data_IF_499870216828
#
_entry.id   IF_499870216828
#
_cell.length_a   1.000
_cell.length_b   1.000
_cell.length_c   1.000
_cell.angle_alpha   90.00
_cell.angle_beta   90.00
_cell.angle_gamma   90.00
#
_symmetry.space_group_name_H-M   'P 1'
#
loop_
_entity.id
_entity.type
_entity.pdbx_description
1 polymer ?
#
# COMPACT_ATOMS: atom_id res chain seq x y z
N UNK A 1 -2.63 18.75 -3.96
CA UNK A 1 -4.19 17.47 -4.43
C UNK A 1 -2.74 16.19 -3.71
N UNK A 2 -3.38 15.42 -3.60
CA UNK A 2 -2.81 13.91 -2.84
C UNK A 2 -2.02 13.30 -3.30
N UNK A 3 -2.19 13.17 -4.97
CA UNK A 3 -1.17 12.29 -5.58
C UNK A 3 0.21 12.99 -5.40
N UNK A 4 0.41 14.48 -5.83
CA UNK A 4 1.47 15.45 -5.67
C UNK A 4 2.11 14.89 -4.43
N UNK A 5 1.49 15.09 -3.48
CA UNK A 5 2.47 14.92 -2.17
C UNK A 5 3.25 13.84 -2.20
N UNK A 6 2.45 12.90 -2.16
CA UNK A 6 2.93 11.55 -2.17
C UNK A 6 4.20 11.16 -3.23
N UNK A 7 3.82 11.87 -4.59
CA UNK A 7 4.78 11.99 -5.23
C UNK A 7 6.39 12.50 -4.45
N UNK A 8 5.97 13.61 -4.31
CA UNK A 8 7.57 14.21 -3.67
C UNK A 8 7.88 13.64 -2.25
N UNK A 9 6.70 12.84 -1.93
CA UNK A 9 7.78 11.91 -0.62
C UNK A 9 8.52 10.75 -1.19
N UNK A 10 8.50 10.24 -2.60
CA UNK A 10 8.94 8.95 -2.94
C UNK A 10 10.37 10.21 -3.34
N UNK A 11 10.43 11.15 -4.23
CA UNK A 11 11.31 11.86 -5.03
C UNK A 11 12.10 12.33 -3.97
N UNK A 12 11.54 12.86 -2.58
CA UNK A 12 12.74 13.42 -1.86
C UNK A 12 13.21 12.06 -0.99
N UNK A 13 12.13 11.32 -0.68
CA UNK A 13 13.38 9.63 -0.38
C UNK A 13 14.01 9.57 -0.98
N UNK A 14 14.26 9.62 -2.69
CA UNK A 14 15.54 9.19 -3.58
C UNK A 14 16.64 9.74 -3.06
N UNK A 15 16.38 11.46 -3.30
CA UNK A 15 17.61 12.34 -3.04
C UNK A 15 18.03 12.02 -1.96
N UNK A 16 17.19 11.76 -0.68
CA UNK A 16 17.75 11.87 0.52
C UNK A 16 18.31 10.41 0.95
N UNK A 17 18.46 9.32 0.34
CA UNK A 17 18.17 7.49 0.09
C UNK A 17 17.50 7.64 1.25
N UNK A 18 16.42 7.30 1.61
CA UNK A 18 15.51 7.02 2.39
C UNK A 18 14.25 6.14 2.45
N UNK A 19 13.97 4.99 3.13
CA UNK A 19 13.08 4.63 3.11
C UNK A 19 11.86 4.91 3.40
N UNK A 20 10.46 4.11 2.88
CA UNK A 20 9.25 5.33 2.99
C UNK A 20 8.62 4.37 3.37
N UNK A 21 7.65 4.74 4.17
CA UNK A 21 6.18 3.92 5.45
C UNK A 21 5.15 5.15 4.85
N UNK A 22 4.18 3.84 4.15
CA UNK A 22 2.94 4.62 4.03
C UNK A 22 1.68 3.89 4.30
N UNK A 23 0.57 4.56 4.88
CA UNK A 23 -0.50 4.22 5.36
C UNK A 23 -0.97 4.41 4.73
N UNK A 24 -2.22 3.86 4.06
CA UNK A 24 -2.88 3.90 3.64
C UNK A 24 -4.87 4.01 4.36
N UNK A 25 -5.42 4.72 3.98
CA UNK A 25 -6.66 4.97 4.24
C UNK A 25 -7.69 5.96 2.95
N UNK A 26 -8.44 4.77 2.49
CA UNK A 26 -8.98 5.89 1.02
C UNK A 26 -10.20 4.85 0.74
N UNK A 27 -11.40 5.72 0.42
CA UNK A 27 -12.65 4.85 -0.23
C UNK A 27 -13.01 5.23 -1.68
N UNK A 28 -11.65 5.16 -2.32
CA UNK A 28 -11.26 5.12 -3.71
C UNK A 28 -10.81 6.78 -4.42
N UNK A 29 -11.07 6.44 -6.21
CA UNK A 29 -10.50 7.74 -6.23
C UNK A 29 -11.65 9.05 -6.01
N UNK A 30 -10.74 10.61 -6.01
CA UNK A 30 -11.61 11.46 -6.09
C UNK A 30 -12.65 12.11 -7.36
N UNK A 31 -14.09 11.14 -7.81
CA UNK A 31 -14.53 11.66 -9.03
C UNK A 31 -14.24 13.14 -9.36
N UNK A 32 -14.53 13.93 -8.29
CA UNK A 32 -14.72 15.41 -8.75
C UNK A 32 -13.53 15.96 -9.20
N UNK A 33 -12.45 15.32 -9.45
CA UNK A 33 -10.87 15.58 -10.30
C UNK A 33 -11.11 14.52 -11.43
N UNK A 34 -12.48 13.59 -11.62
CA UNK A 34 -12.01 13.23 -13.13
C UNK A 34 -10.92 12.56 -12.95
N UNK A 35 -10.65 12.43 -14.41
CA UNK A 35 -9.44 11.80 -14.94
C UNK A 35 -8.32 12.19 -14.35
N UNK A 36 -8.11 13.49 -13.71
CA UNK A 36 -6.70 14.01 -13.04
C UNK A 36 -6.47 12.80 -11.89
N UNK A 37 -7.59 12.25 -10.66
CA UNK A 37 -7.57 11.68 -9.87
C UNK A 37 -6.95 10.42 -10.27
N UNK A 38 -7.54 10.10 -11.42
CA UNK A 38 -7.17 8.54 -12.03
C UNK A 38 -5.76 8.33 -12.42
N UNK A 39 -5.06 9.58 -12.96
CA UNK A 39 -4.01 10.20 -13.68
C UNK A 39 -2.83 10.02 -12.57
N UNK A 40 -3.32 10.03 -10.98
CA UNK A 40 -2.68 10.38 -9.77
C UNK A 40 -1.98 8.96 -9.43
N UNK A 41 -2.93 7.65 -9.62
CA UNK A 41 -2.52 6.56 -10.24
C UNK A 41 -1.10 6.20 -10.67
N UNK A 42 -1.13 6.45 -11.85
CA UNK A 42 0.05 5.91 -12.57
C UNK A 42 1.50 7.49 -12.18
N UNK A 43 1.45 8.53 -11.81
CA UNK A 43 1.89 9.34 -11.44
C UNK A 43 2.93 9.19 -10.21
N UNK A 44 1.95 8.37 -9.28
CA UNK A 44 2.52 7.90 -8.00
C UNK A 44 3.47 6.36 -8.18
N UNK A 45 2.73 5.24 -8.86
CA UNK A 45 3.66 3.59 -9.33
C UNK A 45 4.52 4.26 -9.83
N UNK A 46 5.01 5.58 -10.47
CA UNK A 46 6.14 5.80 -11.71
C UNK A 46 7.22 6.10 -10.25
N UNK A 47 6.56 6.83 -9.57
CA UNK A 47 8.02 7.39 -8.64
C UNK A 47 8.03 6.46 -7.67
N UNK A 48 7.09 5.10 -6.95
CA UNK A 48 7.14 4.09 -6.46
C UNK A 48 8.37 2.98 -6.92
N UNK A 49 8.37 3.39 -8.58
CA UNK A 49 9.09 2.37 -9.63
C UNK A 49 10.64 2.84 -9.18
N UNK A 50 11.14 4.38 -9.64
CA UNK A 50 12.15 5.01 -9.34
C UNK A 50 12.59 5.03 -8.28
N UNK A 51 12.14 4.34 -7.01
CA UNK A 51 12.59 4.66 -5.82
C UNK A 51 12.58 2.86 -5.40
N UNK A 52 11.91 2.07 -5.70
CA UNK A 52 12.40 0.87 -5.74
C UNK A 52 13.67 0.48 -6.54
N UNK A 53 13.39 1.11 -8.05
CA UNK A 53 15.18 1.03 -8.53
C UNK A 53 16.47 1.53 -8.19
N UNK A 54 16.05 2.24 -7.41
CA UNK A 54 17.21 3.05 -5.98
C UNK A 54 17.87 2.11 -5.10
N UNK A 55 16.86 0.97 -4.89
CA UNK A 55 17.40 0.09 -3.90
C UNK A 55 16.43 0.16 -2.52
N UNK A 56 15.63 1.22 -2.62
CA UNK A 56 15.72 1.69 -1.02
C UNK A 56 13.51 0.88 -0.36
N UNK A 57 14.07 0.85 0.73
CA UNK A 57 13.04 0.18 0.72
C UNK A 57 11.39 1.12 1.25
N UNK A 58 10.16 0.38 0.45
CA UNK A 58 9.10 0.87 0.79
C UNK A 58 8.27 -0.05 1.58
N UNK A 59 7.45 0.11 2.43
CA UNK A 59 6.69 -0.49 3.86
C UNK A 59 5.04 0.31 3.03
N UNK A 60 4.63 -0.36 2.81
CA UNK A 60 2.77 -0.31 3.40
C UNK A 60 2.23 -0.93 4.29
N UNK A 61 1.43 0.06 5.49
CA UNK A 61 0.05 -0.43 5.99
C UNK A 61 -1.30 0.01 5.15
N UNK A 62 -1.91 -1.10 4.87
CA UNK A 62 -2.80 -1.05 4.64
C UNK A 62 -4.00 -0.88 6.41
N UNK A 63 -4.76 0.50 6.22
CA UNK A 63 -6.36 0.59 7.38
C UNK A 63 -7.21 0.30 6.40
N UNK A 64 -7.99 0.38 7.56
CA UNK A 64 -9.71 0.49 6.89
C UNK A 64 -10.12 1.79 6.97
N UNK A 65 -10.65 2.27 5.39
CA UNK A 65 -10.84 1.23 4.30
C UNK A 65 -9.39 1.58 3.29
N UNK A 66 -9.19 0.48 2.84
CA UNK A 66 -8.03 0.71 1.33
C UNK A 66 -8.65 -0.07 0.27
N UNK A 67 -9.42 1.01 -0.45
CA UNK A 67 -9.96 0.69 -1.98
C UNK A 67 -10.24 1.31 -2.95
N UNK A 68 -10.39 0.62 -3.92
CA UNK A 68 -10.40 1.42 -5.49
C UNK A 68 -8.90 1.79 -6.09
N UNK A 69 -8.98 2.45 -6.51
CA UNK A 69 -7.56 3.39 -7.41
C UNK A 69 -6.23 2.88 -6.29
N UNK A 70 -6.60 3.77 -5.32
CA UNK A 70 -5.32 3.30 -4.03
C UNK A 70 -5.10 1.92 -4.18
N UNK A 71 -5.93 0.97 -3.61
CA UNK A 71 -5.65 -0.17 -3.46
C UNK A 71 -4.88 -0.82 -5.17
N UNK A 72 -5.23 -0.35 -6.04
CA UNK A 72 -5.12 -0.80 -7.59
C UNK A 72 -3.67 -0.46 -7.74
N UNK A 73 -3.01 0.18 -7.32
CA UNK A 73 -1.66 1.04 -7.52
C UNK A 73 -0.69 1.64 -5.71
N UNK A 74 -0.10 2.01 -5.51
CA UNK A 74 0.78 2.68 -4.22
C UNK A 74 0.67 1.86 -3.01
N UNK A 75 -0.74 1.46 -2.89
CA UNK A 75 -0.88 0.82 -1.85
C UNK A 75 -0.40 -0.87 -1.91
N UNK A 76 -0.44 -1.58 -2.82
CA UNK A 76 -0.17 -3.04 -3.49
C UNK A 76 1.23 -3.20 -4.05
N UNK A 77 2.31 -1.85 -3.73
CA UNK A 77 3.64 -1.93 -4.47
C UNK A 77 4.65 -1.62 -3.66
N UNK A 78 4.22 -1.63 -2.12
CA UNK A 78 5.13 -1.98 -1.51
C UNK A 78 6.01 -3.11 -1.04
N UNK A 79 7.67 -3.05 -0.82
CA UNK A 79 8.28 -4.02 -1.36
C UNK A 79 7.85 -5.43 0.40
N UNK A 80 6.99 -4.54 1.40
CA UNK A 80 6.27 -5.30 2.59
C UNK A 80 4.57 -4.56 2.43
N UNK A 81 3.87 -5.42 2.83
CA UNK A 81 2.58 -5.22 3.02
C UNK A 81 2.33 -5.64 4.18
N UNK A 82 1.53 -4.77 5.53
CA UNK A 82 1.43 -4.94 6.29
C UNK A 82 -0.47 -4.57 6.29
N UNK A 83 -1.36 -5.61 7.29
CA UNK A 83 -2.56 -4.88 7.08
C UNK A 83 -3.11 -4.76 8.81
N UNK A 84 -4.14 -3.54 9.37
CA UNK A 84 -4.46 -3.87 10.62
C UNK A 84 -5.47 -4.88 10.41
N UNK A 85 -5.67 -5.54 11.99
CA UNK A 85 -6.71 -6.95 11.88
C UNK A 85 -8.34 -5.75 10.82
N UNK A 86 -8.99 -7.24 10.54
CA UNK A 86 -9.79 -6.74 10.07
C UNK A 86 -10.35 -5.75 8.99
N UNK A 87 -9.50 -5.14 8.63
CA UNK A 87 -8.91 -3.83 7.61
C UNK A 87 -9.86 -4.40 6.15
N UNK A 88 -10.69 -3.98 5.71
CA UNK A 88 -11.77 -3.30 4.58
C UNK A 88 -10.32 -2.91 3.56
N UNK A 89 -10.03 -4.17 2.86
CA UNK A 89 -9.51 -3.81 1.25
C UNK A 89 -10.06 -4.53 -0.13
N UNK A 90 -9.59 -3.60 -0.72
CA UNK A 90 -10.55 -4.08 -2.51
C UNK A 90 -10.33 -3.25 -3.25
N UNK A 91 -10.38 -3.66 -4.66
CA UNK A 91 -10.48 -2.73 -5.81
C UNK A 91 -12.08 -2.34 -5.76
N UNK A 92 -13.05 -3.55 -6.04
CA UNK A 92 -14.67 -3.05 -6.04
C UNK A 92 -14.68 -3.35 -4.77
N UNK A 93 -16.21 -2.74 -4.60
CA UNK A 93 -17.02 -2.82 -3.63
C UNK A 93 -18.12 -3.92 -3.71
N UNK A 94 -17.79 -4.58 -2.39
CA UNK A 94 -18.52 -5.93 -2.25
C UNK A 94 -20.16 -5.80 -2.75
N UNK A 95 -20.60 -4.65 -2.78
CA UNK A 95 -21.99 -4.63 -3.41
C UNK A 95 -21.83 -4.47 -5.06
N UNK A 96 -20.93 -3.66 -5.51
CA UNK A 96 -20.29 -4.35 -7.11
C UNK A 96 -20.43 -5.17 -7.48
N UNK A 97 -19.47 -6.17 -6.70
CA UNK A 97 -19.01 -7.53 -7.47
C UNK A 97 -20.27 -8.23 -6.85
N UNK A 98 -21.34 -8.59 -5.86
CA UNK A 98 -22.38 -9.38 -5.86
C UNK A 98 -23.52 -9.02 -6.76
N UNK A 99 -23.30 -7.93 -7.35
CA UNK A 99 -24.47 -7.34 -8.41
C UNK A 99 -23.85 -8.49 -9.71
N UNK A 100 -22.80 -8.12 -9.62
CA UNK A 100 -21.71 -8.62 -11.17
C UNK A 100 -22.18 -10.08 -10.88
N UNK A 101 -21.66 -10.92 -10.11
CA UNK A 101 -21.78 -12.25 -9.90
C UNK A 101 -22.98 -12.94 -9.67
N UNK A 102 -24.11 -12.37 -8.59
CA UNK A 102 -24.78 -12.34 -8.34
C UNK A 102 -25.16 -13.82 -7.64
N UNK A 103 -24.36 -13.84 -6.43
CA UNK A 103 -23.94 -14.47 -5.37
C UNK A 103 -23.77 -13.78 -4.31
N UNK A 104 -23.63 -14.25 -2.81
CA UNK A 104 -23.61 -13.33 -1.97
C UNK A 104 -22.05 -13.78 -1.29
N UNK A 105 -21.12 -12.89 -1.09
CA UNK A 105 -19.60 -13.49 -0.58
C UNK A 105 -19.76 -13.34 0.68
N UNK A 106 -18.34 -14.08 1.24
CA UNK A 106 -18.13 -14.91 1.94
C UNK A 106 -18.31 -13.49 3.17
N UNK A 107 -18.46 -13.78 4.46
CA UNK A 107 -18.57 -12.39 5.53
C UNK A 107 -16.90 -11.91 5.94
N UNK A 108 -15.66 -12.03 5.47
CA UNK A 108 -14.65 -12.19 6.01
C UNK A 108 -14.03 -11.89 4.48
N UNK A 109 -14.38 -11.58 3.18
CA UNK A 109 -13.95 -11.29 1.63
C UNK A 109 -13.70 -10.06 2.14
N UNK A 110 -12.79 -9.58 1.36
CA UNK A 110 -12.29 -8.62 1.29
C UNK A 110 -11.05 -8.26 2.75
N UNK A 111 -11.21 -8.84 3.54
CA UNK A 111 -10.33 -8.79 5.09
C UNK A 111 -9.05 -8.98 4.96
N UNK A 112 -8.59 -8.28 5.72
CA UNK A 112 -7.38 -8.25 5.79
C UNK A 112 -6.68 -10.12 6.07
N UNK A 113 -7.67 -10.52 7.15
CA UNK A 113 -7.68 -11.79 7.11
C UNK A 113 -7.72 -12.60 5.67
N UNK A 114 -8.63 -12.91 4.99
CA UNK A 114 -9.01 -13.23 3.37
C UNK A 114 -7.25 -12.96 2.56
N UNK A 115 -7.27 -11.40 2.58
CA UNK A 115 -5.99 -11.30 1.53
C UNK A 115 -4.80 -11.81 1.85
N UNK A 116 -4.14 -12.03 3.56
CA UNK A 116 -3.69 -12.93 3.96
C UNK A 116 -3.44 -14.04 3.54
N UNK A 117 -4.50 -14.73 3.46
CA UNK A 117 -4.79 -16.36 2.92
C UNK A 117 -4.26 -16.32 1.44
N UNK A 118 -4.75 -15.40 0.83
CA UNK A 118 -4.43 -15.51 -0.60
C UNK A 118 -3.64 -14.63 -1.16
N UNK A 119 -2.39 -14.39 -0.17
CA UNK A 119 -1.12 -13.93 -0.37
C UNK A 119 -0.60 -12.46 -1.08
N UNK A 120 -1.56 -11.62 -0.44
CA UNK A 120 -1.56 -10.27 -0.89
C UNK A 120 -1.55 -9.38 -0.47
N UNK A 121 -1.05 -9.87 1.55
CA UNK A 121 -0.62 -8.88 2.63
C UNK A 121 0.70 -10.16 3.70
N UNK A 122 1.26 -9.44 3.71
CA UNK A 122 2.92 -10.26 4.05
C UNK A 122 2.73 -10.80 5.83
N UNK A 123 1.85 -9.46 6.24
CA UNK A 123 1.39 -9.66 7.75
C UNK A 123 0.20 -9.21 8.33
N UNK A 124 -0.64 -9.58 9.03
CA UNK A 124 -1.20 -8.59 10.03
C UNK A 124 -0.67 -8.25 11.51
N UNK A 125 -0.66 -6.95 11.70
CA UNK A 125 -0.17 -6.21 12.65
C UNK A 125 -1.36 -5.52 13.73
N UNK A 126 -1.36 -5.97 14.81
CA UNK A 126 -2.57 -4.94 15.62
C UNK A 126 -0.86 -3.64 15.93
N UNK A 127 -2.48 -2.38 15.81
CA UNK A 127 -1.74 -0.98 15.81
C UNK A 127 -0.86 -0.62 17.07
N UNK A 128 -0.81 -1.91 17.84
CA UNK A 128 -0.16 -1.23 19.37
C UNK A 128 1.49 -1.44 18.86
N UNK A 129 1.60 -2.58 18.23
CA UNK A 129 2.71 -3.68 18.01
C UNK A 129 3.42 -3.03 16.20
N UNK A 130 2.88 -1.95 16.19
CA UNK A 130 3.29 -1.40 14.70
C UNK A 130 4.56 -0.73 14.94
N UNK A 131 4.60 0.31 15.59
CA UNK A 131 5.32 0.78 16.08
C UNK A 131 7.37 -0.20 16.11
N UNK A 132 6.78 -1.03 16.81
CA UNK A 132 8.05 -2.04 16.88
C UNK A 132 8.39 -2.75 15.70
N UNK A 133 7.34 -3.17 15.14
CA UNK A 133 7.43 -4.24 13.69
C UNK A 133 8.09 -3.06 12.75
N UNK A 134 7.24 -1.72 12.38
CA UNK A 134 8.12 -0.69 11.55
C UNK A 134 9.57 -0.59 12.02
N UNK A 135 10.05 -0.40 13.18
CA UNK A 135 11.13 -0.36 13.35
C UNK A 135 12.46 -1.26 13.24
N UNK A 136 11.77 -2.63 13.06
CA UNK A 136 12.55 -3.78 13.27
C UNK A 136 12.88 -3.76 11.71
N UNK A 137 11.49 -3.88 10.77
CA UNK A 137 11.88 -3.97 9.05
C UNK A 137 12.46 -2.56 8.96
N UNK A 138 12.55 -1.29 9.21
CA UNK A 138 13.17 -0.33 8.66
C UNK A 138 14.77 -0.87 9.06
N UNK A 139 15.11 -1.45 10.32
CA UNK A 139 16.16 -1.83 10.99
C UNK A 139 16.77 -2.61 9.86
N UNK A 140 16.14 -3.79 9.85
CA UNK A 140 16.38 -4.64 8.85
C UNK A 140 17.36 -4.59 7.18
N UNK A 141 16.62 -3.33 6.92
CA UNK A 141 16.35 -2.87 5.06
C UNK A 141 17.65 -1.77 5.18
N UNK A 142 18.04 -1.20 6.23
CA UNK A 142 18.96 0.23 6.16
C UNK A 142 20.16 -0.10 7.13
N UNK A 143 20.60 -1.25 7.67
CA UNK A 143 21.90 -1.91 7.88
C UNK A 143 22.86 -2.03 6.48
N UNK A 144 23.82 -1.51 6.78
CA UNK A 144 24.71 -1.05 5.73
C UNK A 144 25.52 -2.33 6.22
N UNK A 145 25.10 -3.66 5.16
CA UNK A 145 25.56 -4.85 5.57
C UNK A 145 25.37 -5.34 3.83
N UNK A 146 24.77 -5.06 2.67
CA UNK A 146 24.60 -5.37 1.58
C UNK A 146 25.56 -4.89 0.34
N UNK A 147 26.85 -4.33 0.85
CA UNK A 147 27.82 -3.95 -0.55
C UNK A 147 27.90 -5.14 -1.52
N UNK A 148 27.48 -4.64 -2.92
CA UNK A 148 26.63 -5.61 -3.73
C UNK A 148 27.92 -6.04 -4.53
N UNK A 149 29.29 -5.70 -3.80
CA UNK A 149 30.75 -6.42 -4.33
C UNK A 149 31.66 -6.88 -3.14
N UNK A 150 30.70 -8.13 -2.86
CA UNK A 150 31.50 -9.32 -2.22
C UNK A 150 30.92 -10.83 -3.00
#
# INVERSE_FOLDING_TARGET
VVGEKITRLFERAIEKQLPVVLFTASGGARMQEGILSLMQMAKISAAVKRHSKAGLFYLTVLTDPTTGGVTASFAMEGDIILAEPQALIGFAGRRVIEQTIRQELPEDFQKAEFLLDHGFVDQIVPRTNLREKIHHLISLHTRKGWDRND
#
